data_IF_525997723702
#
_entry.id   IF_525997723702
#
_cell.length_a   1.000
_cell.length_b   1.000
_cell.length_c   1.000
_cell.angle_alpha   90.00
_cell.angle_beta   90.00
_cell.angle_gamma   90.00
#
_symmetry.space_group_name_H-M   'P 1'
#
loop_
_entity.id
_entity.type
_entity.pdbx_description
1 polymer ?
#
# COMPACT_ATOMS: atom_id res chain seq x y z
N UNK A 1 20.05 -10.30 0.51
CA UNK A 1 19.45 -10.23 2.06
C UNK A 1 18.02 -10.11 1.75
N UNK A 2 16.94 -11.05 2.06
CA UNK A 2 15.74 -10.69 2.72
C UNK A 2 15.55 -9.55 4.04
N UNK A 3 15.27 -8.83 3.66
CA UNK A 3 14.76 -7.85 5.42
C UNK A 3 13.61 -8.02 6.02
N UNK A 4 13.34 -9.03 5.33
CA UNK A 4 12.36 -9.54 6.11
C UNK A 4 11.28 -11.05 5.87
N UNK A 5 10.69 -11.82 6.43
CA UNK A 5 10.27 -13.00 6.16
C UNK A 5 8.32 -12.69 5.59
N UNK A 6 8.56 -11.60 4.82
CA UNK A 6 7.20 -11.63 4.24
C UNK A 6 7.27 -13.08 3.03
N UNK A 7 6.04 -13.18 2.64
CA UNK A 7 5.70 -14.02 1.85
C UNK A 7 5.74 -13.63 0.33
N UNK A 8 6.08 -14.29 -0.70
CA UNK A 8 6.33 -14.16 -2.06
C UNK A 8 4.70 -14.33 -2.42
N UNK A 9 4.18 -13.42 -3.10
CA UNK A 9 2.62 -13.43 -3.71
C UNK A 9 2.81 -13.78 -5.12
N UNK A 10 2.12 -14.27 -5.64
CA UNK A 10 2.10 -14.05 -7.46
C UNK A 10 0.54 -13.96 -8.06
N UNK A 11 0.68 -12.91 -9.52
CA UNK A 11 -0.41 -12.78 -9.64
C UNK A 11 -0.09 -12.80 -11.54
N UNK A 12 -0.68 -12.79 -12.68
CA UNK A 12 -0.65 -12.84 -13.59
C UNK A 12 0.28 -12.00 -14.27
N UNK A 13 0.68 -10.67 -13.53
CA UNK A 13 1.34 -9.84 -14.42
C UNK A 13 2.53 -9.39 -13.06
N UNK A 14 2.34 -9.64 -11.79
CA UNK A 14 3.07 -9.26 -10.91
C UNK A 14 3.33 -10.09 -9.44
N UNK A 15 4.45 -9.74 -9.17
CA UNK A 15 5.45 -10.62 -8.30
C UNK A 15 4.91 -9.64 -6.78
N UNK A 16 4.64 -9.71 -5.57
CA UNK A 16 4.53 -9.13 -4.92
C UNK A 16 5.66 -9.48 -3.56
N UNK A 17 6.61 -9.24 -2.98
CA UNK A 17 7.73 -10.05 -2.16
C UNK A 17 8.18 -8.87 -1.07
N UNK A 18 8.77 -9.14 -0.52
CA UNK A 18 9.14 -8.09 0.86
C UNK A 18 10.03 -7.36 0.15
N UNK A 19 10.29 -6.05 1.01
CA UNK A 19 11.40 -5.35 0.91
C UNK A 19 12.83 -5.45 0.77
N UNK A 20 13.74 -5.33 -0.36
CA UNK A 20 14.81 -5.38 -0.49
C UNK A 20 15.71 -3.82 -0.54
N UNK A 21 16.78 -3.95 -0.42
CA UNK A 21 17.60 -2.78 -0.46
C UNK A 21 17.90 -1.99 -1.66
N UNK A 22 17.66 -2.49 -2.55
CA UNK A 22 17.64 -2.02 -4.11
C UNK A 22 16.06 -1.10 -4.44
N UNK A 23 15.04 -1.38 -3.69
CA UNK A 23 13.84 -1.15 -3.36
C UNK A 23 13.99 0.52 -2.69
N UNK A 24 14.86 0.91 -2.18
CA UNK A 24 15.02 2.67 -1.15
C UNK A 24 15.13 3.35 -3.05
N UNK A 25 16.06 2.91 -3.62
CA UNK A 25 16.16 3.82 -4.65
C UNK A 25 15.00 4.64 -5.09
N UNK A 26 14.00 3.72 -5.98
CA UNK A 26 12.33 4.11 -6.47
C UNK A 26 11.69 4.81 -5.56
N UNK A 27 11.52 4.47 -4.37
CA UNK A 27 10.90 4.67 -3.18
C UNK A 27 11.11 6.24 -2.79
N UNK A 28 12.63 6.33 -2.72
CA UNK A 28 13.18 7.78 -2.46
C UNK A 28 13.20 8.43 -3.56
N UNK A 29 12.91 8.32 -4.68
CA UNK A 29 12.61 9.04 -6.10
C UNK A 29 10.86 9.67 -5.90
N UNK A 30 10.48 8.40 -6.07
CA UNK A 30 8.92 8.88 -5.40
C UNK A 30 8.60 10.27 -4.45
N UNK A 31 9.42 9.93 -3.33
CA UNK A 31 8.90 10.42 -2.34
C UNK A 31 9.49 11.94 -2.62
N UNK A 32 10.44 12.22 -3.65
CA UNK A 32 11.62 13.11 -4.17
C UNK A 32 10.39 14.31 -4.86
N UNK A 33 9.01 13.38 -5.35
CA UNK A 33 8.03 13.72 -6.48
C UNK A 33 6.68 14.47 -5.58
N UNK A 34 7.01 15.55 -5.39
CA UNK A 34 5.93 16.55 -4.52
C UNK A 34 4.50 15.80 -4.83
N UNK A 35 4.07 16.45 -6.53
CA UNK A 35 2.92 16.03 -6.61
C UNK A 35 2.18 14.74 -6.94
N UNK A 36 3.43 13.37 -6.85
CA UNK A 36 3.64 12.32 -6.88
C UNK A 36 3.05 11.41 -5.25
N UNK A 37 3.98 12.06 -4.36
CA UNK A 37 4.08 12.03 -3.13
C UNK A 37 2.70 12.38 -2.07
N UNK A 38 2.04 13.34 -2.66
CA UNK A 38 0.95 14.09 -1.58
C UNK A 38 0.22 13.13 -1.35
N UNK A 39 -0.62 12.73 -2.15
CA UNK A 39 -1.63 11.48 -1.81
C UNK A 39 -1.66 10.43 -0.65
N UNK A 40 0.02 10.15 -0.24
CA UNK A 40 0.65 9.48 0.68
C UNK A 40 1.65 9.98 1.59
N UNK A 41 1.12 10.95 2.25
CA UNK A 41 1.82 11.67 3.27
C UNK A 41 2.85 12.65 2.80
N UNK A 42 3.06 12.95 1.29
CA UNK A 42 3.56 14.28 1.11
C UNK A 42 5.31 13.66 0.71
N UNK A 43 5.92 15.19 0.02
CA UNK A 43 7.04 14.55 -0.10
C UNK A 43 8.01 14.86 1.31
N UNK A 44 9.08 13.96 1.25
CA UNK A 44 10.20 13.63 1.78
C UNK A 44 11.45 13.73 1.43
N UNK A 45 12.08 14.14 2.39
CA UNK A 45 13.81 14.34 2.09
C UNK A 45 14.24 12.73 2.21
N UNK A 46 15.19 12.68 1.05
CA UNK A 46 16.24 11.41 1.37
C UNK A 46 16.39 10.57 2.53
N UNK A 47 17.17 11.30 3.73
CA UNK A 47 16.75 10.42 4.64
C UNK A 47 15.56 10.39 5.59
N UNK A 48 14.37 10.88 5.12
CA UNK A 48 13.03 10.83 5.59
C UNK A 48 12.17 9.89 4.69
N UNK A 49 12.86 9.98 4.03
CA UNK A 49 12.23 8.88 3.00
C UNK A 49 12.82 7.33 3.50
N UNK A 50 14.19 6.91 4.11
CA UNK A 50 15.09 6.31 4.74
C UNK A 50 14.13 5.84 5.95
N UNK A 51 14.02 6.21 6.96
CA UNK A 51 13.42 6.26 8.11
C UNK A 51 11.98 5.87 7.45
N UNK A 52 11.11 5.86 6.71
CA UNK A 52 10.29 5.74 6.19
C UNK A 52 9.83 4.24 5.65
N UNK A 53 11.28 3.89 5.11
CA UNK A 53 11.56 2.69 4.50
C UNK A 53 11.84 1.69 5.55
N UNK A 54 12.79 2.00 6.32
CA UNK A 54 13.43 1.28 7.44
C UNK A 54 12.10 0.86 8.61
N UNK A 55 11.08 2.16 8.77
CA UNK A 55 9.94 1.93 9.45
C UNK A 55 8.75 0.58 8.86
N UNK A 56 8.87 0.54 7.56
CA UNK A 56 7.58 -0.53 6.41
C UNK A 56 8.26 -1.50 6.76
N UNK A 57 9.53 -2.12 6.86
CA UNK A 57 10.79 -3.11 7.28
C UNK A 57 10.04 -3.54 8.50
N UNK A 58 10.37 -2.53 9.92
CA UNK A 58 9.94 -2.57 11.40
C UNK A 58 8.52 -3.26 11.50
N UNK A 59 7.72 -2.90 10.31
CA UNK A 59 6.26 -2.85 10.42
C UNK A 59 6.08 -4.51 10.17
N UNK A 60 6.97 -5.02 9.32
CA UNK A 60 6.42 -6.73 9.07
C UNK A 60 6.69 -7.10 10.04
N UNK A 61 8.24 -7.29 11.00
CA UNK A 61 8.60 -8.20 12.16
C UNK A 61 7.33 -7.56 13.00
N UNK A 62 7.12 -6.68 13.45
CA UNK A 62 6.12 -6.28 14.49
C UNK A 62 4.58 -6.86 14.37
N UNK A 63 4.01 -6.59 13.37
CA UNK A 63 2.84 -7.18 12.48
C UNK A 63 2.78 -8.37 11.52
N UNK A 64 4.15 -9.15 11.37
CA UNK A 64 4.02 -10.55 10.54
C UNK A 64 3.26 -9.66 8.99
N UNK A 65 2.93 -8.37 8.99
CA UNK A 65 2.44 -7.89 7.86
C UNK A 65 2.55 -6.27 7.31
N UNK A 66 2.68 -6.27 6.39
CA UNK A 66 3.22 -4.76 6.11
C UNK A 66 3.09 -4.35 4.19
N UNK A 67 3.51 -3.71 3.33
CA UNK A 67 3.99 -3.16 2.73
C UNK A 67 4.53 -4.42 1.38
N UNK A 68 4.20 -4.99 0.27
CA UNK A 68 5.45 -5.80 -0.33
C UNK A 68 5.27 -4.74 -1.53
N UNK A 69 6.90 -4.80 -1.81
CA UNK A 69 7.85 -4.45 -3.19
C UNK A 69 6.44 -5.11 -4.44
N UNK A 70 5.91 -4.32 -5.25
CA UNK A 70 5.31 -4.84 -6.71
C UNK A 70 6.47 -4.96 -7.47
N UNK A 71 6.52 -6.00 -7.89
CA UNK A 71 7.78 -6.37 -8.75
C UNK A 71 6.61 -6.69 -10.04
N UNK A 72 7.23 -6.12 -11.31
CA UNK A 72 6.59 -6.60 -12.15
C UNK A 72 7.10 -8.13 -13.07
N UNK A 73 7.08 -8.96 -14.27
CA UNK A 73 8.00 -9.92 -14.13
C UNK A 73 8.87 -9.89 -15.18
N UNK A 74 9.48 -8.89 -15.61
CA UNK A 74 10.38 -8.48 -15.78
C UNK A 74 11.74 -7.99 -14.79
N UNK A 75 10.95 -7.83 -13.67
CA UNK A 75 11.97 -7.05 -12.39
C UNK A 75 12.11 -5.89 -12.20
N UNK A 76 11.15 -5.31 -12.97
CA UNK A 76 11.27 -3.96 -12.33
C UNK A 76 10.19 -3.77 -11.29
N UNK A 77 11.10 -2.96 -10.45
CA UNK A 77 9.96 -2.36 -9.43
C UNK A 77 9.23 -1.38 -9.92
N UNK A 78 7.97 -1.54 -9.46
CA UNK A 78 6.96 -0.81 -10.16
C UNK A 78 6.07 -0.16 -8.92
N UNK A 79 6.23 -0.43 -7.71
CA UNK A 79 5.66 0.38 -6.28
C UNK A 79 5.77 -0.23 -5.30
N UNK A 80 4.25 -0.19 -4.72
CA UNK A 80 4.04 -1.53 -3.20
C UNK A 80 3.14 -0.92 -3.20
N UNK A 81 2.81 -2.33 -2.67
CA UNK A 81 1.33 -2.78 -2.12
C UNK A 81 1.33 -3.84 -0.63
N UNK A 82 -0.02 -3.13 0.31
CA UNK A 82 0.25 -4.29 1.25
C UNK A 82 -0.59 -3.75 2.17
N UNK A 83 -0.35 -4.36 3.51
CA UNK A 83 -1.27 -4.17 4.72
C UNK A 83 -0.72 -3.32 5.65
N UNK A 84 -1.49 -2.32 5.95
CA UNK A 84 -0.66 -0.82 7.17
C UNK A 84 -1.33 -0.64 8.28
N UNK A 85 -0.96 -0.80 9.13
CA UNK A 85 -1.92 -0.21 10.85
C UNK A 85 -0.35 0.02 11.58
N UNK A 86 -0.12 1.41 11.25
CA UNK A 86 1.03 1.69 12.61
C UNK A 86 0.29 2.31 13.26
N UNK A 87 1.06 2.52 14.87
CA UNK A 87 0.30 3.29 15.52
C UNK A 87 -0.48 4.49 15.29
N UNK A 88 -1.22 5.03 15.71
CA UNK A 88 -2.34 6.11 15.28
C UNK A 88 -3.33 6.14 14.38
N UNK A 89 -3.07 4.95 13.49
CA UNK A 89 -4.11 4.63 12.42
C UNK A 89 -5.08 3.85 13.12
N UNK A 90 -6.86 3.61 12.36
CA UNK A 90 -8.10 3.69 12.95
C UNK A 90 -8.30 1.74 12.70
N UNK A 91 -7.82 1.57 11.68
CA UNK A 91 -7.84 0.48 11.71
C UNK A 91 -6.41 -0.48 10.34
N UNK A 92 -6.81 -1.50 10.27
CA UNK A 92 -5.45 -1.97 9.35
C UNK A 92 -5.79 -1.76 8.16
N UNK A 93 -5.40 -1.16 7.38
CA UNK A 93 -5.43 -0.65 5.59
C UNK A 93 -4.98 -1.39 4.57
N UNK A 94 -5.29 -1.78 3.87
CA UNK A 94 -4.92 -1.97 2.29
C UNK A 94 -4.63 -0.65 1.35
N UNK A 95 -3.05 -0.38 1.18
CA UNK A 95 -2.63 0.75 0.67
C UNK A 95 -2.10 0.23 -0.72
N UNK A 96 -1.54 1.50 -1.32
CA UNK A 96 -1.35 1.52 -2.78
C UNK A 96 -0.19 2.04 -3.11
N UNK A 97 0.76 2.43 -4.00
CA UNK A 97 1.61 2.96 -4.94
C UNK A 97 1.97 2.90 -5.75
N UNK A 98 1.83 3.46 -7.30
CA UNK A 98 2.80 3.37 -8.10
C UNK A 98 3.52 4.30 -8.72
N UNK A 99 4.85 3.36 -8.95
CA UNK A 99 5.87 4.62 -9.37
C UNK A 99 6.13 4.77 -10.77
N UNK A 100 6.61 6.32 -11.33
CA UNK A 100 6.33 7.08 -12.34
C UNK A 100 7.07 5.94 -13.38
N UNK A 101 6.09 6.14 -14.78
CA UNK A 101 6.43 5.36 -15.62
C UNK A 101 5.31 3.90 -16.00
N UNK A 102 5.12 3.39 -14.35
CA UNK A 102 3.96 1.79 -14.55
C UNK A 102 2.67 2.94 -14.66
N UNK A 103 2.06 4.31 -14.14
CA UNK A 103 0.35 4.31 -13.95
C UNK A 103 -0.38 3.49 -15.41
N UNK A 104 -1.86 3.71 -15.15
CA UNK A 104 -2.32 3.42 -16.42
C UNK A 104 -2.50 2.30 -17.09
N UNK A 105 -1.18 0.82 -16.20
CA UNK A 105 -1.78 -0.39 -16.64
C UNK A 105 -2.42 -1.38 -15.61
N UNK A 106 -3.36 -0.92 -14.64
CA UNK A 106 -3.64 -1.39 -13.64
C UNK A 106 -3.19 -2.48 -12.46
N UNK A 107 -1.97 -1.91 -12.30
CA UNK A 107 -0.62 -2.28 -11.81
C UNK A 107 -1.81 -2.35 -10.13
N UNK A 108 -2.20 -1.32 -9.36
CA UNK A 108 -2.56 -0.80 -8.37
C UNK A 108 -3.50 -1.99 -8.06
N UNK A 109 -4.25 -1.77 -9.04
CA UNK A 109 -5.77 -2.57 -8.51
C UNK A 109 -5.40 -4.31 -8.64
N UNK A 110 -4.34 -4.77 -9.13
CA UNK A 110 -4.20 -6.08 -9.49
C UNK A 110 -2.56 -6.18 -7.93
N UNK A 111 -2.42 -5.34 -7.80
CA UNK A 111 -1.62 -5.88 -7.02
C UNK A 111 -2.20 -5.52 -5.09
N UNK A 112 -3.01 -4.33 -5.13
CA UNK A 112 -4.29 -4.36 -4.03
C UNK A 112 -4.96 -5.36 -3.40
N UNK A 113 -5.53 -6.02 -4.50
CA UNK A 113 -6.66 -7.12 -4.61
C UNK A 113 -5.78 -8.21 -4.21
N UNK A 114 -4.52 -8.50 -4.93
CA UNK A 114 -4.09 -9.92 -4.46
C UNK A 114 -3.47 -9.64 -2.57
N UNK A 115 -3.01 -8.05 -2.51
CA UNK A 115 -2.86 -7.91 -1.05
C UNK A 115 -4.06 -8.05 -0.01
N UNK A 116 -5.36 -7.67 -0.85
CA UNK A 116 -6.42 -8.17 0.59
C UNK A 116 -6.57 -9.54 0.34
N UNK A 117 -6.70 -10.28 -0.42
CA UNK A 117 -6.74 -11.78 -0.69
C UNK A 117 -5.89 -12.31 0.03
N UNK A 118 -4.61 -11.98 0.41
CA UNK A 118 -3.86 -12.59 1.55
C UNK A 118 -4.35 -12.19 3.07
N UNK A 119 -4.40 -11.23 2.97
CA UNK A 119 -4.63 -10.57 4.28
C UNK A 119 -6.12 -11.54 4.89
N UNK A 120 -6.91 -11.40 3.58
CA UNK A 120 -8.13 -12.39 4.05
C UNK A 120 -8.01 -14.03 4.01
N UNK A 121 -7.28 -14.61 3.78
CA UNK A 121 -7.00 -16.01 3.62
C UNK A 121 -5.90 -16.64 4.32
N UNK A 122 -4.97 -15.67 4.56
CA UNK A 122 -3.70 -16.56 5.05
C UNK A 122 -3.26 -15.33 6.26
N UNK A 123 -3.65 -14.29 6.38
CA UNK A 123 -4.06 -13.48 7.97
C UNK A 123 -5.29 -13.80 8.86
N UNK A 124 -6.36 -14.06 8.43
CA UNK A 124 -7.46 -14.32 9.06
C UNK A 124 -8.27 -13.10 9.12
N UNK A 125 -8.15 -12.24 8.57
CA UNK A 125 -8.52 -10.90 8.97
C UNK A 125 -10.28 -10.88 8.02
N UNK A 126 -11.04 -10.49 9.01
CA UNK A 126 -12.44 -9.81 8.46
C UNK A 126 -12.82 -8.80 7.70
N UNK A 127 -12.13 -7.77 7.98
CA UNK A 127 -12.35 -6.16 7.61
C UNK A 127 -10.91 -5.79 7.25
N UNK A 128 -10.70 -4.62 6.51
CA UNK A 128 -9.99 -3.85 6.06
C UNK A 128 -10.62 -2.89 5.36
N UNK A 129 -10.01 -1.49 5.48
CA UNK A 129 -10.42 -0.58 5.13
C UNK A 129 -9.13 0.44 3.70
N UNK A 130 -9.21 1.23 3.58
CA UNK A 130 -8.35 2.28 2.46
C UNK A 130 -8.56 3.59 3.08
N UNK A 131 -7.67 4.26 3.55
CA UNK A 131 -7.68 5.68 4.15
C UNK A 131 -7.39 6.32 3.21
N UNK A 132 -7.70 7.36 2.74
CA UNK A 132 -7.34 8.09 1.31
C UNK A 132 -7.74 9.68 1.57
N UNK A 133 -6.31 10.26 1.29
CA UNK A 133 -6.85 11.66 1.94
C UNK A 133 -7.75 12.26 0.90
N UNK A 134 -8.36 13.68 1.55
CA UNK A 134 -9.54 13.95 0.85
C UNK A 134 -9.07 14.74 -0.69
N UNK A 135 -9.61 14.90 -1.84
CA UNK A 135 -9.45 15.25 -3.16
C UNK A 135 -8.31 14.08 -3.91
N UNK A 136 -8.20 13.34 -3.47
CA UNK A 136 -7.09 12.04 -4.08
C UNK A 136 -8.38 10.70 -4.88
N UNK A 137 -8.65 11.78 -6.03
CA UNK A 137 -9.79 10.64 -6.60
C UNK A 137 -9.43 10.04 -7.44
N UNK A 138 -8.38 10.34 -7.74
CA UNK A 138 -7.97 8.62 -8.37
C UNK A 138 -7.42 7.22 -7.61
N UNK A 139 -7.15 7.38 -6.15
CA UNK A 139 -7.38 6.31 -5.10
C UNK A 139 -8.74 5.99 -4.71
N UNK A 140 -9.63 7.23 -5.17
CA UNK A 140 -11.33 6.82 -4.35
C UNK A 140 -11.72 5.95 -5.26
N UNK A 141 -11.35 6.52 -6.75
CA UNK A 141 -12.05 5.55 -7.70
C UNK A 141 -11.39 3.81 -7.77
N UNK A 142 -10.30 4.07 -7.47
CA UNK A 142 -9.29 2.41 -7.29
C UNK A 142 -10.01 1.92 -6.05
N UNK A 143 -10.08 2.18 -5.10
CA UNK A 143 -11.08 1.35 -3.58
C UNK A 143 -12.55 1.48 -4.43
N UNK A 144 -13.22 1.79 -4.83
CA UNK A 144 -14.17 1.71 -5.65
C UNK A 144 -14.95 1.17 -6.63
N UNK A 145 -13.38 0.75 -7.25
CA UNK A 145 -13.53 -0.51 -8.48
C UNK A 145 -13.35 -1.65 -7.47
N UNK A 146 -12.64 -1.89 -5.99
CA UNK A 146 -12.60 -2.61 -5.39
C UNK A 146 -13.38 -3.32 -4.77
N UNK A 147 -14.90 -2.49 -4.76
CA UNK A 147 -15.70 -2.50 -3.83
C UNK A 147 -15.72 -2.00 -2.59
N UNK A 148 -14.70 -1.33 -2.28
CA UNK A 148 -14.94 -0.74 -1.22
C UNK A 148 -15.99 0.70 -1.41
N UNK A 149 -16.71 0.64 0.01
CA UNK A 149 -17.44 2.02 0.35
C UNK A 149 -17.15 3.03 1.14
N UNK A 150 -17.48 4.23 0.86
CA UNK A 150 -17.13 5.30 1.90
C UNK A 150 -18.49 5.48 3.06
N UNK A 151 -17.27 4.98 4.34
CA UNK A 151 -17.97 4.82 5.61
C UNK A 151 -17.97 6.25 6.22
N UNK A 152 -16.72 6.83 6.71
CA UNK A 152 -16.42 7.92 7.11
C UNK A 152 -15.08 8.60 6.67
N UNK A 153 -15.11 9.95 7.14
CA UNK A 153 -14.46 10.83 7.25
C UNK A 153 -13.87 10.90 8.70
N UNK A 154 -12.27 11.08 8.70
CA UNK A 154 -11.51 11.31 10.26
C UNK A 154 -10.56 11.90 9.93
N UNK A 155 -10.21 12.57 11.27
CA UNK A 155 -8.92 13.54 11.23
C UNK A 155 -7.57 12.67 11.73
N UNK A 156 -6.88 12.18 10.12
CA UNK A 156 -5.66 11.46 10.32
C UNK A 156 -3.80 12.60 11.35
N UNK A 157 -3.85 12.31 12.65
CA UNK A 157 -2.35 13.51 12.74
C UNK A 157 -1.47 14.09 11.87
N UNK A 158 -1.40 13.03 11.05
CA UNK A 158 -0.33 13.31 10.33
C UNK A 158 -0.11 13.93 8.66
N UNK A 159 -1.62 13.46 8.62
CA UNK A 159 -1.75 13.69 7.36
C UNK A 159 -2.97 14.54 6.83
N UNK A 160 -4.08 14.91 8.19
CA UNK A 160 -4.94 15.67 7.70
C UNK A 160 -6.48 14.53 7.29
N UNK A 161 -7.37 15.56 7.20
CA UNK A 161 -8.32 15.09 6.75
C UNK A 161 -8.06 13.33 5.71
N UNK A 162 -8.85 12.82 6.26
CA UNK A 162 -8.76 11.09 5.54
C UNK A 162 -10.28 11.17 5.24
N UNK A 163 -10.49 9.83 4.15
CA UNK A 163 -11.79 9.22 4.20
C UNK A 163 -11.75 7.98 4.28
N UNK A 164 -12.17 7.14 5.21
CA UNK A 164 -12.39 5.77 5.64
C UNK A 164 -13.09 5.44 4.37
N UNK A 165 -12.42 4.14 3.34
CA UNK A 165 -13.64 2.86 2.75
C UNK A 165 -13.26 1.91 2.98
N UNK A 166 -14.86 1.51 3.59
CA UNK A 166 -14.72 -0.04 3.88
C UNK A 166 -14.54 -1.07 2.85
N UNK A 167 -13.54 -2.00 2.73
CA UNK A 167 -13.83 -3.16 1.98
C UNK A 167 -14.30 -4.02 2.14
N UNK A 168 -15.08 -4.76 0.81
CA UNK A 168 -15.82 -6.21 0.88
C UNK A 168 -15.32 -7.07 1.75
N UNK A 169 -16.43 -7.63 3.02
CA UNK A 169 -16.12 -8.04 3.97
C UNK A 169 -15.64 -9.81 2.31
N UNK A 170 -14.77 -10.78 3.54
CA UNK A 170 -14.31 -11.82 2.56
C UNK A 170 -15.28 -12.35 1.68
N UNK A 171 -16.76 -13.02 2.53
CA UNK A 171 -17.51 -13.54 2.08
C UNK A 171 -18.50 -12.92 0.60
N UNK A 172 -17.94 -11.80 0.82
CA UNK A 172 -18.83 -11.03 -0.21
C UNK A 172 -17.98 -11.11 -1.32
N UNK A 173 -16.69 -11.70 -1.41
CA UNK A 173 -15.81 -11.79 -2.53
C UNK A 173 -15.64 -13.28 -3.23
N UNK A 174 -16.32 -14.08 -2.50
CA UNK A 174 -16.49 -15.63 -2.74
C UNK A 174 -17.14 -15.71 -3.53
#
# INVERSE_FOLDING_TARGET
>A
MQLTNAPVLATDNLILRGPEMRDFEPLAAFYADAPRAWGFGGALKRDEAWRWFATSIGHWHIHGYGYFTIETKRGDVAGISGIWNPEGWPEPEVGWVVYAGFEGRGIAFEAASRAREWAYSDLGMSTLTSNIIAGNTRSVKLAKRMGAMYERTYTNPNMGEGMLYRHPAPEALS
#
